data_IF_664399068367
#
_entry.id   IF_664399068367
#
_cell.length_a   1.000
_cell.length_b   1.000
_cell.length_c   1.000
_cell.angle_alpha   90.00
_cell.angle_beta   90.00
_cell.angle_gamma   90.00
#
_symmetry.space_group_name_H-M   'P 1'
#
loop_
_entity.id
_entity.type
_entity.pdbx_description
1 polymer ?
#
# COMPACT_ATOMS: atom_id res chain seq x y z
N UNK A 1 1.82 -8.50 -23.99
CA UNK A 1 0.67 -8.04 -23.13
C UNK A 1 0.99 -7.09 -21.83
N UNK A 2 0.39 -6.11 -21.45
CA UNK A 2 0.45 -5.23 -21.06
C UNK A 2 0.61 -5.76 -19.50
N UNK A 3 1.33 -5.30 -19.00
CA UNK A 3 1.63 -5.52 -17.56
C UNK A 3 0.90 -4.19 -16.50
N UNK A 4 -0.43 -4.15 -16.17
CA UNK A 4 -0.91 -3.32 -15.51
C UNK A 4 0.02 -3.05 -14.03
N UNK A 5 0.18 -1.82 -13.78
CA UNK A 5 1.15 -0.96 -13.38
C UNK A 5 0.28 -0.11 -12.14
N UNK A 6 -0.72 -0.43 -11.80
CA UNK A 6 -1.35 0.47 -10.82
C UNK A 6 -1.23 0.06 -9.45
N UNK A 7 -1.82 1.26 -8.35
CA UNK A 7 -2.09 1.03 -7.08
C UNK A 7 -2.60 -0.12 -6.86
N UNK A 8 -3.68 -0.49 -7.50
CA UNK A 8 -4.03 -1.84 -6.86
C UNK A 8 -3.43 -3.44 -6.90
N UNK A 9 -2.64 -3.39 -7.83
CA UNK A 9 -1.73 -4.22 -8.47
C UNK A 9 -0.46 -4.18 -7.64
N UNK A 10 -0.33 -2.68 -6.85
CA UNK A 10 0.89 -2.39 -5.47
C UNK A 10 0.47 -3.36 -4.43
N UNK A 11 -0.94 -2.98 -4.04
CA UNK A 11 -1.08 -4.04 -3.24
C UNK A 11 -1.71 -5.19 -2.85
N UNK A 12 -1.81 -5.89 -3.87
CA UNK A 12 -2.40 -7.33 -4.41
C UNK A 12 -1.36 -8.67 -3.74
N UNK A 13 -0.53 -8.06 -3.26
CA UNK A 13 1.17 -8.92 -3.05
C UNK A 13 0.82 -8.62 -1.56
N UNK A 14 1.01 -9.68 -0.73
CA UNK A 14 1.46 -9.21 0.69
C UNK A 14 2.13 -9.15 1.37
N UNK A 15 3.54 -9.23 0.79
CA UNK A 15 4.40 -9.03 1.16
C UNK A 15 4.54 -7.28 0.59
N UNK A 16 4.37 -6.80 -0.65
CA UNK A 16 4.45 -5.43 -1.17
C UNK A 16 3.74 -4.95 0.49
N UNK A 17 2.39 -5.37 0.37
CA UNK A 17 1.45 -4.75 1.68
C UNK A 17 2.38 -4.15 2.69
N UNK A 18 3.12 -5.24 3.44
CA UNK A 18 3.91 -5.54 4.66
C UNK A 18 5.50 -4.23 4.35
N UNK A 19 5.92 -4.10 3.53
CA UNK A 19 6.59 -3.46 2.94
C UNK A 19 5.82 -1.81 2.97
N UNK A 20 4.38 -1.67 2.26
CA UNK A 20 3.96 -0.55 2.47
C UNK A 20 3.62 0.17 3.73
N UNK A 21 3.20 -0.88 4.21
CA UNK A 21 3.00 -0.31 5.94
C UNK A 21 4.27 0.15 6.70
N UNK A 22 5.22 -0.64 6.63
CA UNK A 22 6.86 -0.53 6.92
C UNK A 22 6.94 0.86 6.64
N UNK A 23 6.74 1.62 5.55
CA UNK A 23 7.17 2.99 4.88
C UNK A 23 6.14 3.87 5.80
N UNK A 24 5.28 3.87 6.45
CA UNK A 24 4.41 4.75 7.08
C UNK A 24 5.37 5.54 8.52
N UNK A 25 6.47 4.47 8.98
CA UNK A 25 7.29 5.39 9.83
C UNK A 25 7.64 6.54 9.11
N UNK A 26 8.59 5.84 7.58
CA UNK A 26 9.20 7.19 7.07
C UNK A 26 10.14 6.65 6.05
N UNK A 27 10.93 7.23 5.57
CA UNK A 27 11.67 6.83 4.11
C UNK A 27 13.10 5.64 4.23
N UNK A 28 13.05 4.87 3.88
CA UNK A 28 13.91 3.72 4.25
C UNK A 28 14.72 3.26 2.97
N UNK A 29 16.16 2.69 2.80
CA UNK A 29 16.43 2.25 1.97
C UNK A 29 16.33 0.61 1.85
N UNK A 30 16.71 0.04 0.08
CA UNK A 30 16.37 -0.98 0.60
C UNK A 30 16.73 -2.00 1.51
N UNK A 31 17.90 -2.09 1.78
CA UNK A 31 18.89 -2.92 3.07
C UNK A 31 17.75 -2.34 4.40
N UNK A 32 17.29 -1.62 4.60
CA UNK A 32 16.95 -1.02 5.96
C UNK A 32 15.23 -1.92 5.98
N UNK A 33 14.79 -1.97 4.78
CA UNK A 33 13.45 -2.55 4.03
C UNK A 33 13.76 -3.95 4.38
N UNK A 34 14.90 -4.52 3.63
CA UNK A 34 15.21 -6.27 3.91
C UNK A 34 15.49 -6.83 5.22
N UNK A 35 16.11 -5.54 6.11
CA UNK A 35 16.30 -6.26 7.76
C UNK A 35 15.17 -6.38 8.29
N UNK A 36 13.79 -6.26 7.83
CA UNK A 36 12.62 -6.53 8.54
C UNK A 36 11.42 -7.38 8.20
N UNK A 37 12.30 -8.03 7.35
CA UNK A 37 11.70 -9.28 6.73
C UNK A 37 12.89 -10.46 6.07
N UNK A 38 12.65 -11.60 6.56
CA UNK A 38 13.36 -12.98 6.31
C UNK A 38 13.68 -12.78 5.17
N UNK A 39 13.22 -12.44 3.92
CA UNK A 39 13.80 -12.30 2.45
C UNK A 39 15.05 -11.87 2.46
N UNK A 40 15.77 -12.72 0.80
CA UNK A 40 16.86 -12.02 0.50
C UNK A 40 16.33 -10.38 0.00
N UNK A 41 17.61 -9.72 0.11
CA UNK A 41 17.65 -8.49 -0.16
C UNK A 41 17.12 -7.97 -1.89
N UNK A 42 17.61 -9.15 -2.69
CA UNK A 42 17.18 -9.35 -4.19
C UNK A 42 15.70 -10.06 -4.53
N UNK A 43 15.26 -10.25 -3.16
CA UNK A 43 13.52 -10.85 -3.34
C UNK A 43 12.89 -9.46 -2.94
N UNK A 44 13.19 -8.37 -2.26
CA UNK A 44 12.97 -7.29 -1.66
C UNK A 44 13.05 -6.41 -2.46
N UNK A 45 13.83 -6.09 -3.30
CA UNK A 45 14.30 -4.93 -4.31
C UNK A 45 13.30 -5.06 -5.29
N UNK A 46 12.85 -6.59 -5.95
CA UNK A 46 12.21 -6.68 -7.03
C UNK A 46 10.61 -6.17 -6.21
N UNK A 47 9.77 -6.51 -5.17
CA UNK A 47 8.81 -5.54 -4.50
C UNK A 47 8.96 -4.54 -4.39
N UNK A 48 10.14 -3.82 -3.85
CA UNK A 48 10.27 -2.55 -4.14
C UNK A 48 10.30 -1.91 -5.40
N UNK A 49 10.52 -2.48 -7.01
CA UNK A 49 10.64 -2.30 -7.86
C UNK A 49 9.23 -1.89 -8.46
N UNK A 50 8.71 -3.05 -8.63
CA UNK A 50 7.60 -2.93 -8.64
C UNK A 50 6.33 -1.89 -7.78
N UNK A 51 6.50 -1.80 -6.30
CA UNK A 51 5.96 -1.00 -6.25
C UNK A 51 6.25 0.67 -6.25
N UNK A 52 7.46 0.83 -7.02
CA UNK A 52 7.54 2.40 -7.70
C UNK A 52 7.07 2.20 -8.71
N UNK A 53 7.20 1.27 -9.85
CA UNK A 53 6.41 1.04 -10.92
C UNK A 53 4.58 1.63 -11.36
N UNK A 54 4.65 1.10 -10.15
CA UNK A 54 2.81 0.93 -9.43
C UNK A 54 2.48 2.70 -8.86
N UNK A 55 3.69 3.59 -8.82
CA UNK A 55 3.67 4.94 -8.53
C UNK A 55 3.05 4.79 -6.38
N UNK A 56 3.15 3.88 -5.78
CA UNK A 56 3.03 3.57 -4.71
C UNK A 56 4.20 4.21 -3.90
N UNK A 57 5.50 3.84 -4.12
CA UNK A 57 6.83 4.68 -3.40
C UNK A 57 7.36 5.69 -4.79
N UNK A 58 7.96 6.56 -3.96
CA UNK A 58 8.76 7.94 -4.78
C UNK A 58 10.32 7.22 -3.93
N UNK A 59 11.43 7.45 -5.09
CA UNK A 59 12.83 7.01 -4.75
C UNK A 59 13.16 8.68 -4.27
N UNK A 60 13.90 8.27 -3.89
CA UNK A 60 14.80 10.25 -2.96
C UNK A 60 15.89 9.50 -2.93
N UNK A 61 17.23 10.06 -3.75
CA UNK A 61 18.45 9.74 -3.95
C UNK A 61 19.16 11.03 -3.21
N UNK A 62 19.51 10.70 -2.04
CA UNK A 62 20.60 11.18 -0.84
C UNK A 62 22.10 10.64 -0.48
N UNK A 63 22.63 11.20 -1.43
CA UNK A 63 24.28 10.93 -1.35
C UNK A 63 24.31 9.63 -2.73
N UNK A 64 24.66 8.70 -1.85
CA UNK A 64 25.06 6.93 -3.10
C UNK A 64 24.03 6.36 -2.17
N UNK A 65 23.03 6.67 -1.34
CA UNK A 65 22.16 5.99 -0.78
C UNK A 65 20.93 6.40 -1.89
N UNK A 66 19.91 5.45 -2.02
CA UNK A 66 18.53 5.99 -2.33
C UNK A 66 17.22 5.18 -1.08
N UNK A 67 16.93 6.39 -0.91
CA UNK A 67 15.77 5.70 -0.17
C UNK A 67 14.18 5.86 -0.90
N UNK A 68 13.49 5.25 -0.69
CA UNK A 68 12.07 4.96 -0.93
C UNK A 68 11.16 4.98 0.55
N UNK A 69 9.92 6.17 -0.08
CA UNK A 69 8.90 6.64 0.83
C UNK A 69 7.52 6.36 0.09
N UNK A 70 6.79 6.66 0.74
CA UNK A 70 4.96 6.09 0.67
C UNK A 70 5.21 7.94 -0.44
N UNK A 71 4.01 7.24 -1.53
CA UNK A 71 3.13 8.20 -2.25
C UNK A 71 1.99 8.04 -1.83
N UNK A 72 1.59 9.53 -0.82
CA UNK A 72 0.38 9.22 -0.02
C UNK A 72 -0.38 9.81 -0.87
N UNK A 73 -0.38 10.54 -2.60
CA UNK A 73 -1.68 11.12 -3.19
C UNK A 73 -1.90 10.14 -3.90
N UNK A 74 -1.02 9.08 -4.42
CA UNK A 74 -1.46 7.49 -4.55
C UNK A 74 -1.96 6.54 -3.92
N UNK A 75 -1.69 6.94 -2.53
CA UNK A 75 -2.31 5.59 -1.91
C UNK A 75 -3.71 6.27 -1.66
N UNK A 76 -4.13 7.72 -2.06
CA UNK A 76 -5.81 7.79 -1.90
C UNK A 76 -6.19 7.68 -2.47
N UNK A 77 -5.70 6.93 -3.70
CA UNK A 77 -6.78 6.42 -4.51
C UNK A 77 -7.35 5.74 -3.97
N UNK A 78 -6.55 4.41 -3.70
CA UNK A 78 -7.72 3.67 -2.82
C UNK A 78 -8.56 4.01 -2.07
N UNK A 79 -7.98 5.04 -1.02
CA UNK A 79 -9.21 5.55 0.10
C UNK A 79 -10.61 5.65 -0.95
N UNK A 80 -10.12 6.71 -1.64
CA UNK A 80 -11.25 7.57 -2.90
C UNK A 80 -12.23 6.25 -3.62
N UNK A 81 -11.57 5.07 -3.75
CA UNK A 81 -12.57 3.98 -4.30
C UNK A 81 -12.67 3.28 -3.32
N UNK A 82 -12.43 3.11 -1.87
CA UNK A 82 -13.50 2.63 -1.09
C UNK A 82 -14.74 3.26 -0.33
N UNK A 83 -14.46 4.47 -0.81
CA UNK A 83 -15.94 5.88 -0.28
C UNK A 83 -17.28 4.75 -0.80
N UNK A 84 -17.24 3.98 -2.18
CA UNK A 84 -18.49 4.14 -2.03
C UNK A 84 -18.83 2.78 -1.52
N UNK A 85 -17.88 2.20 -1.02
CA UNK A 85 -18.41 1.15 -0.24
C UNK A 85 -18.30 1.08 1.05
N UNK A 86 -18.05 1.84 1.67
CA UNK A 86 -18.26 2.61 3.02
C UNK A 86 -19.92 3.10 2.87
N UNK A 87 -20.41 4.06 1.87
CA UNK A 87 -21.45 4.05 2.32
C UNK A 87 -22.84 2.99 2.08
N UNK A 88 -22.28 2.20 1.24
CA UNK A 88 -23.06 0.53 1.31
C UNK A 88 -22.61 0.01 2.43
N UNK A 89 -21.81 0.38 3.51
CA UNK A 89 -21.84 -0.55 4.51
C UNK A 89 -22.51 0.11 5.48
N UNK A 90 -22.41 1.37 5.84
CA UNK A 90 -23.18 2.43 6.61
C UNK A 90 -24.56 2.05 6.67
N UNK A 91 -25.10 2.77 5.60
CA UNK A 91 -26.50 1.82 5.52
C UNK A 91 -26.85 0.83 5.84
N UNK A 92 -25.77 -0.66 5.60
CA UNK A 92 -26.29 -1.53 5.70
C UNK A 92 -26.17 -2.12 7.42
N UNK A 93 -25.33 -1.42 7.99
CA UNK A 93 -25.41 -1.45 9.33
C UNK A 93 -26.23 -0.87 9.92
N UNK A 94 -26.95 0.63 9.49
CA UNK A 94 -27.98 1.18 9.68
C UNK A 94 -29.24 0.68 9.88
N UNK A 95 -29.29 -0.16 8.76
CA UNK A 95 -30.74 -0.89 8.65
C UNK A 95 -30.84 -1.82 9.79
N UNK A 96 -29.69 -2.55 10.24
CA UNK A 96 -29.74 -3.88 10.95
C UNK A 96 -30.00 -3.34 12.72
N UNK A 97 -29.26 -1.83 12.81
CA UNK A 97 -29.60 -1.23 13.87
C UNK A 97 -31.21 -1.36 13.75
N UNK A 98 -31.56 -0.72 13.15
CA UNK A 98 -33.08 -0.35 13.18
C UNK A 98 -33.90 -1.71 13.30
N UNK A 99 -33.36 -2.65 12.63
CA UNK A 99 -33.88 -3.92 13.01
C UNK A 99 -34.04 -4.99 14.65
N UNK A 100 -32.91 -4.08 14.73
CA UNK A 100 -32.37 -4.55 16.43
C UNK A 100 -33.22 -4.04 17.37
N UNK A 101 -33.59 -2.76 17.36
CA UNK A 101 -34.01 -1.41 18.05
C UNK A 101 -35.65 -1.78 18.29
N UNK A 102 -36.14 -2.57 16.93
CA UNK A 102 -37.58 -3.06 16.73
C UNK A 102 -37.62 -4.55 17.74
N UNK A 103 -36.78 -5.30 18.25
CA UNK A 103 -36.87 -6.57 18.76
C UNK A 103 -37.29 -6.60 20.61
#
# INVERSE_FOLDING_TARGET
MDIRRDIYQAIADPTRRAILTLLTVGAMTPNAIAGHFGSSRQAVSKHIQILAECGAVDQDQRGREIFYQLNINKMKEIDHWMESFRKLWETRFNQLDDVLKDL
#
